data_IF_965202928779
#
_entry.id   IF_965202928779
#
_cell.length_a   1.000
_cell.length_b   1.000
_cell.length_c   1.000
_cell.angle_alpha   90.00
_cell.angle_beta   90.00
_cell.angle_gamma   90.00
#
_symmetry.space_group_name_H-M   'P 1'
#
loop_
_entity.id
_entity.type
_entity.pdbx_description
1 polymer ?
#
# COMPACT_ATOMS: atom_id res chain seq x y z
N UNK A 1 4.33 29.03 16.88
CA UNK A 1 3.75 28.68 16.43
C UNK A 1 3.35 27.75 17.15
N UNK A 2 3.04 26.67 18.29
CA UNK A 2 2.47 25.54 18.48
C UNK A 2 1.05 24.88 18.06
N UNK A 3 1.30 23.70 17.82
CA UNK A 3 0.37 22.60 16.97
C UNK A 3 -0.21 21.83 18.35
N UNK A 4 -1.22 22.60 19.06
CA UNK A 4 -1.38 20.96 19.52
C UNK A 4 -2.87 20.40 18.19
N UNK A 5 -2.92 19.24 18.94
CA UNK A 5 -3.77 18.42 18.18
C UNK A 5 -3.53 17.87 16.87
N UNK A 6 -2.57 16.95 15.94
CA UNK A 6 -2.13 15.99 15.42
C UNK A 6 -2.80 14.48 16.50
N UNK A 7 -3.93 14.47 16.14
CA UNK A 7 -4.74 13.17 16.01
C UNK A 7 -4.09 11.87 16.78
N UNK A 8 -5.03 11.99 17.58
CA UNK A 8 -5.04 10.54 18.93
C UNK A 8 -4.93 9.72 17.89
N UNK A 9 -4.07 8.55 18.36
CA UNK A 9 -3.53 7.23 17.39
C UNK A 9 -4.51 6.67 17.46
N UNK A 10 -4.94 5.96 16.85
CA UNK A 10 -5.84 4.77 16.66
C UNK A 10 -5.40 4.00 17.59
N UNK A 11 -6.51 3.31 18.95
CA UNK A 11 -5.81 2.01 19.53
C UNK A 11 -5.58 0.51 18.89
N UNK A 12 -4.17 0.94 19.51
CA UNK A 12 -3.06 -0.57 18.74
C UNK A 12 -3.86 -1.65 19.24
N UNK A 13 -4.41 -1.79 18.63
CA UNK A 13 -5.26 -3.42 18.45
C UNK A 13 -3.85 -3.62 19.79
N UNK A 14 -3.98 -4.70 20.80
CA UNK A 14 -3.47 -5.80 20.92
C UNK A 14 -2.44 -6.33 20.15
N UNK A 15 -1.11 -7.05 19.79
CA UNK A 15 -1.05 -7.94 18.59
C UNK A 15 -1.40 -9.15 19.02
N UNK A 16 -2.31 -9.85 18.34
CA UNK A 16 -2.93 -10.87 18.45
C UNK A 16 -1.62 -11.76 18.25
N UNK A 17 -1.28 -12.61 19.16
CA UNK A 17 -0.11 -13.41 19.32
C UNK A 17 0.04 -13.98 17.94
N UNK A 18 1.10 -13.37 16.96
CA UNK A 18 0.74 -13.94 15.77
C UNK A 18 1.32 -15.24 15.68
N UNK A 19 0.65 -16.07 15.82
CA UNK A 19 1.20 -17.75 15.42
C UNK A 19 1.82 -17.16 14.03
N UNK A 20 3.13 -17.65 13.77
CA UNK A 20 4.04 -18.21 13.01
C UNK A 20 3.46 -18.15 12.04
N UNK A 21 2.84 -17.91 10.88
CA UNK A 21 2.22 -18.99 9.36
C UNK A 21 3.70 -19.28 8.42
N UNK A 22 3.79 -20.88 7.88
CA UNK A 22 4.56 -20.81 6.80
C UNK A 22 3.84 -20.49 5.49
N UNK A 23 4.99 -20.42 4.66
CA UNK A 23 4.48 -19.84 3.26
C UNK A 23 3.24 -20.47 2.92
N UNK A 24 3.21 -21.43 2.92
CA UNK A 24 2.18 -22.62 2.10
C UNK A 24 0.53 -21.99 2.83
N UNK A 25 0.84 -22.01 4.15
CA UNK A 25 -0.36 -21.37 4.96
C UNK A 25 -0.82 -19.83 4.59
N UNK A 26 -0.07 -18.93 4.41
CA UNK A 26 -0.06 -17.73 3.54
C UNK A 26 -1.00 -18.01 2.39
N UNK A 27 -0.36 -18.70 1.34
CA UNK A 27 -0.70 -19.10 -0.08
C UNK A 27 -2.45 -19.65 -0.16
N UNK A 28 -2.52 -20.57 1.33
CA UNK A 28 -4.10 -20.81 1.07
C UNK A 28 -4.82 -19.86 1.29
N UNK A 29 -4.68 -19.21 2.73
CA UNK A 29 -5.51 -17.88 2.96
C UNK A 29 -5.79 -17.29 2.00
N UNK A 30 -4.75 -16.84 1.38
CA UNK A 30 -4.72 -15.99 -0.26
C UNK A 30 -5.66 -16.45 -1.21
N UNK A 31 -5.84 -17.61 -1.27
CA UNK A 31 -6.60 -18.55 -2.25
C UNK A 31 -8.07 -18.34 -1.85
N UNK A 32 -8.21 -18.82 -0.85
CA UNK A 32 -9.87 -19.00 0.10
C UNK A 32 -10.09 -17.37 0.17
N UNK A 33 -9.42 -16.43 -0.17
CA UNK A 33 -10.25 -14.94 -0.08
C UNK A 33 -10.31 -14.84 1.46
N UNK A 34 -9.31 -15.22 2.53
CA UNK A 34 -9.22 -15.21 3.68
C UNK A 34 -8.46 -14.02 4.09
N UNK A 35 -8.45 -13.27 5.25
CA UNK A 35 -7.29 -12.04 5.65
C UNK A 35 -6.24 -13.17 5.92
N UNK A 36 -4.82 -12.05 5.97
CA UNK A 36 -3.70 -12.66 5.78
C UNK A 36 -2.75 -11.77 7.31
N UNK A 37 -2.84 -12.22 7.96
CA UNK A 37 -2.62 -11.82 9.37
C UNK A 37 -1.13 -10.90 9.21
N UNK A 38 -1.06 -9.81 9.95
CA UNK A 38 -0.05 -8.73 9.37
C UNK A 38 0.01 -7.98 8.10
N UNK A 39 -1.27 -8.17 7.19
CA UNK A 39 -1.28 -7.15 6.04
C UNK A 39 -2.30 -6.02 6.83
N UNK A 40 -1.89 -4.73 6.43
CA UNK A 40 -2.32 -3.58 6.80
C UNK A 40 -3.01 -3.37 5.72
N UNK A 41 -4.47 -3.04 6.02
CA UNK A 41 -5.27 -2.79 4.93
C UNK A 41 -5.22 -0.59 5.20
N UNK A 42 -4.48 -0.44 4.36
CA UNK A 42 -4.38 1.01 4.32
C UNK A 42 -5.70 1.77 4.04
N UNK A 43 -6.44 2.68 4.83
CA UNK A 43 -7.49 3.73 4.57
C UNK A 43 -7.18 4.79 3.87
N UNK A 44 -7.41 4.46 2.27
CA UNK A 44 -7.24 5.04 1.23
C UNK A 44 -8.30 5.91 0.77
N UNK A 45 -8.28 7.18 1.42
CA UNK A 45 -9.35 8.13 0.57
C UNK A 45 -8.64 8.68 -0.60
N UNK A 46 -9.99 8.85 -1.75
CA UNK A 46 -9.26 9.76 -3.16
C UNK A 46 -8.93 11.48 -2.27
N UNK A 47 -7.62 11.15 -2.35
CA UNK A 47 -7.31 12.83 -1.86
C UNK A 47 -7.90 14.18 -3.08
N UNK A 48 -8.36 14.00 -3.98
CA UNK A 48 -8.48 14.72 -5.33
C UNK A 48 -7.65 15.80 -5.48
N UNK A 49 -6.15 15.21 -5.38
CA UNK A 49 -5.23 15.74 -5.94
C UNK A 49 -4.53 15.44 -7.06
N UNK A 50 -3.69 16.13 -8.12
CA UNK A 50 -3.18 15.59 -8.97
C UNK A 50 -2.36 14.34 -8.82
N UNK A 51 -2.42 13.29 -9.71
CA UNK A 51 -1.89 12.14 -10.29
C UNK A 51 -0.50 11.95 -9.36
N UNK A 52 -0.69 11.12 -8.76
CA UNK A 52 0.94 10.88 -8.48
C UNK A 52 1.94 10.58 -10.04
N UNK A 53 3.01 10.73 -9.92
CA UNK A 53 4.23 10.13 -11.07
C UNK A 53 4.01 9.24 -11.97
N UNK A 54 3.48 7.76 -11.22
CA UNK A 54 3.26 6.54 -11.30
C UNK A 54 1.97 6.19 -12.18
N UNK A 55 0.98 7.41 -12.10
CA UNK A 55 -0.66 7.30 -12.38
C UNK A 55 -0.65 8.51 -13.82
N UNK A 56 0.25 9.48 -14.22
CA UNK A 56 0.77 10.36 -15.02
C UNK A 56 0.67 9.68 -16.15
N UNK A 57 0.13 10.18 -17.60
CA UNK A 57 0.14 9.76 -18.68
C UNK A 57 1.72 9.64 -19.08
N UNK A 58 1.91 8.34 -19.50
CA UNK A 58 3.69 8.26 -19.61
C UNK A 58 4.23 8.82 -21.00
N UNK A 59 5.34 10.17 -20.55
CA UNK A 59 5.95 10.69 -21.82
C UNK A 59 6.88 10.12 -22.43
N UNK A 60 6.80 9.52 -23.35
CA UNK A 60 8.48 8.88 -24.16
C UNK A 60 9.79 9.72 -23.36
N UNK A 61 10.65 9.09 -23.33
CA UNK A 61 12.00 9.79 -23.26
C UNK A 61 12.03 9.93 -24.70
N UNK A 62 13.29 11.07 -24.94
CA UNK A 62 13.64 10.91 -26.01
C UNK A 62 14.57 10.38 -26.67
N UNK A 63 14.98 9.19 -25.57
CA UNK A 63 15.62 8.06 -26.58
C UNK A 63 15.50 6.84 -26.36
N UNK A 64 13.70 6.60 -26.28
CA UNK A 64 13.05 5.26 -26.55
C UNK A 64 12.40 5.54 -27.82
N UNK A 65 12.38 6.09 -29.00
CA UNK A 65 12.61 6.57 -29.99
C UNK A 65 13.35 6.92 -31.11
N UNK A 66 14.41 6.46 -30.64
CA UNK A 66 15.98 6.17 -31.73
C UNK A 66 15.70 4.64 -31.69
N UNK A 67 14.81 4.75 -33.35
CA UNK A 67 14.80 3.55 -33.97
C UNK A 67 15.97 3.99 -35.05
N UNK A 68 17.26 2.78 -34.41
CA UNK A 68 18.16 2.48 -35.06
C UNK A 68 17.62 3.11 -36.82
N UNK A 69 18.64 4.28 -37.24
CA UNK A 69 19.06 4.40 -38.41
C UNK A 69 20.12 4.84 -38.75
#
# INVERSE_FOLDING_TARGET
MRFPHLLRSPPSSPPASLSQLSFAEVMQLVQEGKEVPGVTEPDVQPSNQSPTPSQMQRVQKPWEGWHLV
#
